data_IF_190242004528
#
_entry.id   IF_190242004528
#
_cell.length_a   1.000
_cell.length_b   1.000
_cell.length_c   1.000
_cell.angle_alpha   90.00
_cell.angle_beta   90.00
_cell.angle_gamma   90.00
#
_symmetry.space_group_name_H-M   'P 1'
#
loop_
_entity.id
_entity.type
_entity.pdbx_description
1 polymer ?
#
# COMPACT_ATOMS: atom_id res chain seq x y z
N UNK A 1 -7.78 -68.68 -22.96
CA UNK A 1 -8.27 -68.46 -21.72
C UNK A 1 -8.69 -67.02 -21.45
N UNK A 2 -9.55 -66.50 -20.30
CA UNK A 2 -10.09 -65.39 -20.19
C UNK A 2 -10.64 -63.80 -20.72
N UNK A 3 -12.53 -64.32 -20.22
CA UNK A 3 -12.81 -63.59 -21.03
C UNK A 3 -13.01 -62.14 -20.29
N UNK A 4 -13.16 -60.86 -21.03
CA UNK A 4 -13.15 -59.77 -20.24
C UNK A 4 -13.97 -59.10 -21.17
N UNK A 5 -15.60 -59.31 -20.41
CA UNK A 5 -16.67 -58.14 -20.35
C UNK A 5 -16.89 -57.46 -20.48
N UNK A 6 -17.79 -56.80 -22.22
CA UNK A 6 -18.34 -56.09 -22.72
C UNK A 6 -19.06 -55.48 -21.46
N UNK A 7 -18.67 -54.39 -20.94
CA UNK A 7 -19.01 -53.24 -20.05
C UNK A 7 -20.02 -52.27 -20.68
N UNK A 8 -21.28 -52.85 -21.37
CA UNK A 8 -22.15 -52.21 -21.94
C UNK A 8 -21.96 -50.55 -21.48
N UNK A 9 -21.70 -50.02 -22.23
CA UNK A 9 -21.50 -48.05 -21.53
C UNK A 9 -22.63 -48.08 -21.23
N UNK A 10 -23.09 -48.15 -19.96
CA UNK A 10 -24.42 -47.51 -19.38
C UNK A 10 -24.14 -45.66 -19.74
N UNK A 11 -24.73 -45.21 -20.45
CA UNK A 11 -25.16 -43.91 -20.21
C UNK A 11 -25.23 -43.58 -19.04
N UNK A 12 -24.17 -43.33 -17.64
CA UNK A 12 -24.45 -42.98 -16.70
C UNK A 12 -25.24 -41.79 -17.10
N UNK A 13 -26.72 -42.05 -16.25
CA UNK A 13 -27.65 -40.68 -16.31
C UNK A 13 -26.64 -39.33 -16.03
N UNK A 14 -26.88 -38.33 -16.35
CA UNK A 14 -26.36 -37.57 -15.38
C UNK A 14 -26.62 -37.19 -14.00
N UNK A 15 -26.07 -38.29 -13.38
CA UNK A 15 -26.40 -38.70 -11.90
C UNK A 15 -26.18 -37.40 -10.85
N UNK A 16 -27.55 -36.97 -10.95
CA UNK A 16 -27.53 -35.61 -10.07
C UNK A 16 -26.14 -35.92 -9.01
N UNK A 17 -25.67 -34.99 -9.73
CA UNK A 17 -24.34 -34.05 -8.41
C UNK A 17 -24.89 -33.98 -7.23
N UNK A 18 -24.35 -34.94 -6.29
CA UNK A 18 -24.97 -34.42 -5.38
C UNK A 18 -24.73 -32.80 -5.05
N UNK A 19 -25.61 -32.47 -4.24
CA UNK A 19 -25.58 -30.98 -3.87
C UNK A 19 -24.41 -30.37 -3.53
N UNK A 20 -23.94 -31.49 -2.36
CA UNK A 20 -22.24 -31.42 -2.23
C UNK A 20 -21.01 -31.17 -3.08
N UNK A 21 -21.05 -32.13 -4.10
CA UNK A 21 -20.00 -32.60 -4.94
C UNK A 21 -20.47 -30.83 -5.83
N UNK A 22 -21.43 -30.48 -6.41
CA UNK A 22 -21.77 -29.60 -7.02
C UNK A 22 -21.22 -28.01 -7.03
N UNK A 23 -21.39 -27.79 -5.11
CA UNK A 23 -21.19 -26.78 -4.41
C UNK A 23 -19.11 -27.21 -4.02
N UNK A 24 -18.53 -27.91 -4.33
CA UNK A 24 -17.31 -27.95 -3.98
C UNK A 24 -16.62 -27.80 -5.09
N UNK A 25 -17.09 -28.37 -6.31
CA UNK A 25 -16.58 -27.98 -7.41
C UNK A 25 -16.83 -26.64 -7.58
N UNK A 26 -18.00 -25.85 -7.53
CA UNK A 26 -17.61 -24.24 -7.02
C UNK A 26 -16.61 -23.32 -6.71
N UNK A 27 -16.78 -24.38 -5.29
CA UNK A 27 -15.69 -23.86 -4.51
C UNK A 27 -13.64 -24.03 -4.96
N UNK A 28 -13.82 -24.75 -5.38
CA UNK A 28 -12.04 -25.25 -6.04
C UNK A 28 -12.29 -24.21 -7.25
N UNK A 29 -13.15 -24.31 -8.41
CA UNK A 29 -13.16 -23.25 -9.19
C UNK A 29 -13.29 -21.76 -8.90
N UNK A 30 -13.75 -21.37 -8.04
CA UNK A 30 -13.62 -19.67 -7.40
C UNK A 30 -11.79 -19.64 -6.37
N UNK A 31 -11.62 -20.73 -5.43
CA UNK A 31 -10.03 -20.73 -5.29
C UNK A 31 -9.24 -20.83 -6.77
N UNK A 32 -9.34 -21.64 -7.53
CA UNK A 32 -8.91 -21.55 -8.95
C UNK A 32 -8.33 -20.19 -9.28
N UNK A 33 -9.85 -19.26 -9.87
CA UNK A 33 -9.81 -18.50 -9.70
C UNK A 33 -9.14 -16.78 -9.39
N UNK A 34 -9.85 -16.61 -7.89
CA UNK A 34 -8.45 -16.12 -7.25
C UNK A 34 -7.17 -16.36 -7.09
N UNK A 35 -6.80 -17.70 -6.96
CA UNK A 35 -5.33 -17.70 -7.40
C UNK A 35 -4.38 -17.68 -8.45
N UNK A 36 -5.34 -17.33 -10.16
CA UNK A 36 -4.99 -17.17 -11.50
C UNK A 36 -5.02 -15.39 -11.14
N UNK A 37 -6.04 -14.95 -10.41
CA UNK A 37 -5.75 -13.30 -10.12
C UNK A 37 -4.71 -12.78 -9.86
N UNK A 38 -4.13 -13.64 -8.49
CA UNK A 38 -3.00 -13.59 -7.13
C UNK A 38 -1.88 -13.58 -7.78
N UNK A 39 -1.57 -14.49 -8.61
CA UNK A 39 -0.62 -14.83 -9.19
C UNK A 39 0.03 -14.15 -10.27
N UNK A 40 -1.22 -13.55 -11.10
CA UNK A 40 -0.80 -12.67 -11.85
C UNK A 40 -0.26 -10.92 -11.43
N UNK A 41 -0.85 -10.57 -10.66
CA UNK A 41 -0.60 -9.35 -9.42
C UNK A 41 0.73 -9.74 -8.76
N UNK A 42 1.18 -10.84 -8.84
CA UNK A 42 2.76 -11.04 -8.21
C UNK A 42 4.06 -11.16 -8.86
N UNK A 43 3.25 -11.20 -10.28
CA UNK A 43 4.16 -11.22 -11.40
C UNK A 43 4.40 -9.80 -11.49
N UNK A 44 3.68 -9.18 -11.72
CA UNK A 44 3.31 -7.05 -11.75
C UNK A 44 4.24 -6.71 -10.72
N UNK A 45 4.30 -7.35 -9.39
CA UNK A 45 4.74 -6.64 -8.22
C UNK A 45 6.49 -7.16 -8.71
N UNK A 46 6.97 -8.47 -8.59
CA UNK A 46 7.82 -8.73 -8.94
C UNK A 46 8.67 -7.73 -10.14
N UNK A 47 7.73 -7.57 -11.18
CA UNK A 47 8.49 -6.68 -12.68
C UNK A 47 8.69 -5.18 -11.65
N UNK A 48 7.84 -4.63 -11.11
CA UNK A 48 8.01 -3.33 -10.68
C UNK A 48 9.19 -3.22 -9.61
N UNK A 49 9.00 -4.27 -8.62
CA UNK A 49 10.70 -4.82 -7.68
C UNK A 49 11.86 -4.25 -8.91
N UNK A 50 11.73 -5.16 -9.60
CA UNK A 50 13.11 -4.95 -10.79
C UNK A 50 13.80 -3.99 -11.33
N UNK A 51 12.45 -3.28 -11.96
CA UNK A 51 12.35 -1.92 -12.53
C UNK A 51 13.33 -0.76 -11.33
N UNK A 52 12.35 -0.76 -10.04
CA UNK A 52 12.97 0.06 -8.96
C UNK A 52 14.43 -0.23 -8.62
N UNK A 53 14.43 -1.38 -8.72
CA UNK A 53 16.36 -1.36 -8.58
C UNK A 53 17.37 -1.45 -9.73
N UNK A 54 16.57 -1.77 -10.90
CA UNK A 54 17.38 -1.03 -12.30
C UNK A 54 17.50 0.14 -12.27
N UNK A 55 16.40 1.21 -11.37
CA UNK A 55 16.37 2.66 -11.77
C UNK A 55 17.59 2.85 -10.27
N UNK A 56 17.45 2.41 -9.52
CA UNK A 56 18.34 3.15 -8.02
C UNK A 56 20.18 2.25 -8.57
N UNK A 57 20.00 1.41 -9.19
CA UNK A 57 20.97 1.04 -9.59
C UNK A 57 21.83 1.72 -10.91
N UNK A 58 20.99 2.36 -11.45
CA UNK A 58 21.72 3.69 -12.41
C UNK A 58 21.46 4.77 -11.65
N UNK A 59 21.03 5.08 -10.79
CA UNK A 59 20.93 6.51 -10.23
C UNK A 59 22.87 6.83 -9.29
N UNK A 60 22.58 5.22 -8.46
CA UNK A 60 23.69 4.87 -7.48
C UNK A 60 25.34 5.63 -8.29
N UNK A 61 25.55 5.61 -9.65
CA UNK A 61 26.36 5.46 -10.36
C UNK A 61 26.36 7.07 -10.72
N UNK A 62 25.89 7.70 -10.75
CA UNK A 62 25.71 9.39 -11.21
C UNK A 62 25.57 10.16 -10.37
N UNK A 63 25.18 10.19 -8.90
CA UNK A 63 25.31 10.82 -7.80
C UNK A 63 26.01 10.73 -6.56
N UNK A 64 27.59 10.73 -7.04
CA UNK A 64 28.48 10.80 -5.78
C UNK A 64 28.60 12.28 -5.42
N UNK A 65 28.59 12.93 -6.06
CA UNK A 65 28.60 14.78 -5.77
C UNK A 65 27.36 15.43 -5.72
N UNK A 66 27.22 16.17 -4.80
CA UNK A 66 26.66 17.41 -4.13
C UNK A 66 24.85 16.93 -3.97
N UNK A 67 25.56 15.91 -2.48
CA UNK A 67 24.74 16.30 -1.59
C UNK A 67 25.93 17.42 -0.76
N UNK A 68 25.62 18.55 -1.06
CA UNK A 68 26.07 19.65 -0.20
C UNK A 68 24.73 21.03 0.01
N UNK A 69 24.43 21.18 1.33
CA UNK A 69 23.93 22.04 1.94
C UNK A 69 22.78 22.62 0.69
N UNK A 70 21.30 22.23 1.19
CA UNK A 70 20.45 22.77 1.00
C UNK A 70 19.93 22.97 2.54
N UNK A 71 20.11 24.38 3.20
CA UNK A 71 19.17 24.43 4.21
C UNK A 71 17.58 25.04 3.18
N UNK A 72 16.92 24.24 3.25
CA UNK A 72 15.89 24.07 2.12
C UNK A 72 14.51 23.69 3.14
N UNK A 73 14.20 24.97 3.44
CA UNK A 73 12.67 25.05 3.93
C UNK A 73 11.96 23.82 3.23
N UNK A 74 11.49 23.34 4.36
CA UNK A 74 10.67 21.97 4.21
C UNK A 74 9.37 22.61 3.87
N UNK A 75 9.28 22.90 2.81
CA UNK A 75 7.73 23.23 2.69
C UNK A 75 7.06 22.15 2.64
N UNK A 76 5.51 21.68 3.47
CA UNK A 76 4.40 20.57 3.23
C UNK A 76 3.53 20.48 2.15
N UNK A 77 3.46 21.80 1.38
CA UNK A 77 2.04 22.46 0.74
C UNK A 77 2.06 21.76 -0.38
N UNK A 78 0.78 21.68 -0.73
CA UNK A 78 0.06 20.80 -1.30
C UNK A 78 -0.16 18.89 -1.07
N UNK A 79 0.16 18.57 -0.31
CA UNK A 79 0.30 16.78 0.35
C UNK A 79 -0.78 16.65 0.77
N UNK A 80 -0.96 15.13 0.70
CA UNK A 80 -2.29 14.95 1.06
C UNK A 80 -2.84 14.70 2.12
N UNK A 81 -4.09 14.86 3.03
CA UNK A 81 -4.29 14.81 4.11
C UNK A 81 -3.94 13.70 4.85
N UNK A 82 -4.42 12.59 4.01
CA UNK A 82 -3.97 11.24 4.60
C UNK A 82 -1.77 11.26 5.01
N UNK A 83 -1.47 11.97 4.23
CA UNK A 83 0.16 12.21 4.26
C UNK A 83 0.17 12.44 5.26
N UNK A 84 -0.49 14.26 5.51
CA UNK A 84 0.13 14.89 6.67
C UNK A 84 0.02 14.18 8.02
N UNK A 85 -1.29 13.31 8.14
CA UNK A 85 -1.56 12.67 9.47
C UNK A 85 -0.71 11.69 9.63
N UNK A 86 -0.35 10.43 9.06
CA UNK A 86 0.99 10.05 8.66
C UNK A 86 2.26 10.56 9.54
N UNK A 87 2.72 11.63 8.66
CA UNK A 87 3.77 12.86 9.13
C UNK A 87 3.87 12.98 10.89
N UNK A 88 2.49 13.22 10.78
CA UNK A 88 1.89 14.09 12.00
C UNK A 88 2.41 13.57 13.70
N UNK A 89 1.36 11.93 12.55
CA UNK A 89 1.80 10.26 14.06
C UNK A 89 3.09 10.10 14.29
N UNK A 90 3.91 9.93 13.27
CA UNK A 90 5.10 9.62 13.02
C UNK A 90 6.45 10.71 13.86
N UNK A 91 6.22 11.85 13.54
CA UNK A 91 6.81 12.65 14.13
C UNK A 91 6.33 13.94 15.24
N UNK A 92 5.14 14.20 15.46
CA UNK A 92 4.37 15.23 16.23
C UNK A 92 3.37 14.72 17.00
N UNK A 93 3.29 13.43 17.52
CA UNK A 93 1.77 12.90 18.19
C UNK A 93 0.85 13.26 18.72
N UNK A 94 1.86 14.62 19.28
CA UNK A 94 1.17 15.27 21.25
C UNK A 94 -0.04 16.67 20.19
N UNK A 95 0.39 16.50 18.79
CA UNK A 95 -0.35 17.92 18.02
C UNK A 95 -1.63 17.61 18.27
N UNK A 96 -2.27 18.15 18.63
CA UNK A 96 -3.73 18.82 19.03
C UNK A 96 -4.40 18.57 17.44
N UNK A 97 -4.01 19.34 16.39
CA UNK A 97 -4.48 19.09 15.32
C UNK A 97 -4.53 18.28 14.76
N UNK A 98 -3.28 17.08 14.94
CA UNK A 98 -3.15 15.70 14.26
C UNK A 98 -3.79 14.87 14.95
N UNK A 99 -4.19 14.77 16.18
CA UNK A 99 -5.06 13.94 17.38
C UNK A 99 -6.37 14.20 17.39
N UNK A 100 -6.81 15.65 17.07
CA UNK A 100 -8.29 15.93 16.53
C UNK A 100 -9.27 16.22 15.34
N UNK A 101 -8.22 15.86 14.49
CA UNK A 101 -8.36 16.19 13.04
C UNK A 101 -9.90 15.76 12.48
N UNK A 102 -9.96 14.26 13.36
CA UNK A 102 -12.05 13.76 12.71
C UNK A 102 -12.48 13.96 14.01
N UNK A 103 -12.14 14.42 15.27
CA UNK A 103 -13.08 13.89 16.44
C UNK A 103 -13.70 15.40 16.26
N UNK A 104 -15.23 15.06 15.88
CA UNK A 104 -16.44 16.65 15.44
C UNK A 104 -16.79 17.32 16.88
N UNK A 105 -16.36 16.67 17.97
CA UNK A 105 -16.58 17.04 19.25
C UNK A 105 -15.25 18.63 19.54
N UNK A 106 -14.75 18.75 19.08
CA UNK A 106 -13.41 19.72 19.27
C UNK A 106 -13.81 20.22 17.12
N UNK A 107 -14.66 21.32 17.17
CA UNK A 107 -14.81 21.85 16.08
C UNK A 107 -13.97 22.77 15.51
N UNK A 108 -12.89 23.63 16.14
CA UNK A 108 -11.77 23.86 15.57
C UNK A 108 -10.92 23.16 14.62
N UNK A 109 -10.89 22.18 15.25
CA UNK A 109 -9.83 21.04 14.83
C UNK A 109 -10.52 19.75 13.51
N UNK A 110 -11.77 19.65 13.61
CA UNK A 110 -12.52 18.66 12.76
C UNK A 110 -12.43 19.44 11.24
N UNK A 111 -11.71 18.45 10.45
CA UNK A 111 -11.30 18.24 9.45
C UNK A 111 -10.90 19.85 8.49
N UNK A 112 -10.27 20.60 9.53
CA UNK A 112 -9.77 21.76 9.47
C UNK A 112 -8.18 21.35 9.41
N UNK A 113 -8.33 21.27 7.51
CA UNK A 113 -7.11 21.06 6.89
C UNK A 113 -5.92 22.16 6.85
N UNK A 114 -6.24 23.34 6.95
CA UNK A 114 -5.45 24.91 7.02
C UNK A 114 -4.93 24.61 8.03
N UNK A 115 -5.61 24.28 9.38
CA UNK A 115 -4.78 24.70 10.60
C UNK A 115 -4.00 23.01 10.96
N UNK A 116 -4.21 22.13 10.31
CA UNK A 116 -3.34 21.25 9.48
C UNK A 116 -2.00 21.57 9.71
N UNK A 117 -1.95 22.06 8.43
CA UNK A 117 -0.47 22.57 6.99
C UNK A 117 0.03 23.43 8.14
N UNK A 118 -0.16 24.74 8.50
CA UNK A 118 0.14 25.64 9.59
C UNK A 118 0.69 24.61 10.67
N UNK A 119 0.10 24.19 11.46
CA UNK A 119 0.91 23.42 12.77
C UNK A 119 1.79 22.89 12.34
N UNK A 120 1.74 21.64 11.50
CA UNK A 120 2.53 20.71 11.26
C UNK A 120 3.85 21.54 10.58
N UNK A 121 3.72 22.85 9.60
CA UNK A 121 5.10 23.57 9.29
C UNK A 121 5.60 24.33 10.57
N UNK A 122 4.69 25.13 11.30
CA UNK A 122 5.26 25.51 12.55
C UNK A 122 6.06 24.52 13.41
N UNK A 123 5.60 23.23 13.66
CA UNK A 123 6.54 22.33 14.57
C UNK A 123 7.80 21.84 13.64
N UNK A 124 7.45 21.71 12.25
CA UNK A 124 8.86 21.48 11.72
C UNK A 124 9.52 22.04 11.93
N UNK A 125 9.74 23.44 11.70
CA UNK A 125 10.61 24.83 11.22
C UNK A 125 11.04 24.84 13.14
N UNK A 126 10.31 24.67 14.12
CA UNK A 126 10.88 24.17 15.28
C UNK A 126 11.67 22.96 15.57
N UNK A 127 11.55 22.08 15.10
CA UNK A 127 12.14 20.74 15.25
C UNK A 127 13.61 21.28 15.21
N UNK A 128 14.45 20.21 15.73
CA UNK A 128 15.97 20.05 15.40
C UNK A 128 16.32 19.61 14.42
N UNK A 129 17.30 20.07 13.46
CA UNK A 129 18.01 19.76 12.56
C UNK A 129 17.45 18.40 12.13
N UNK A 130 18.05 17.21 12.76
CA UNK A 130 18.05 15.84 12.82
C UNK A 130 16.17 15.58 12.48
N UNK A 131 15.64 16.33 13.10
CA UNK A 131 14.52 15.58 12.58
C UNK A 131 13.49 16.35 11.47
N UNK A 132 14.02 17.35 11.06
CA UNK A 132 13.97 17.94 9.71
C UNK A 132 14.31 17.29 8.61
N UNK A 133 15.93 16.88 9.15
CA UNK A 133 16.25 15.53 7.64
C UNK A 133 15.83 14.38 7.76
N UNK A 134 15.35 13.89 8.48
CA UNK A 134 13.89 12.80 8.82
C UNK A 134 12.98 12.79 8.02
N UNK A 135 12.33 14.17 8.34
CA UNK A 135 11.10 14.44 7.60
C UNK A 135 10.94 14.70 6.37
N UNK A 136 12.34 15.46 5.42
CA UNK A 136 12.35 15.49 4.19
C UNK A 136 12.64 13.95 3.60
N UNK A 137 13.63 12.59 4.41
CA UNK A 137 13.42 12.20 3.86
C UNK A 137 11.93 11.22 3.70
N UNK A 138 11.16 11.36 4.99
CA UNK A 138 9.91 10.87 5.08
C UNK A 138 9.38 11.84 3.36
N UNK A 139 9.39 12.52 2.96
CA UNK A 139 8.47 13.60 2.35
C UNK A 139 9.00 12.97 0.85
N UNK A 140 10.41 12.47 0.24
CA UNK A 140 10.95 11.87 -0.89
C UNK A 140 10.24 10.66 -0.87
N UNK A 141 10.32 9.86 0.16
CA UNK A 141 9.61 8.49 -0.13
C UNK A 141 8.27 8.16 -0.19
N UNK A 142 7.29 9.23 -1.12
CA UNK A 142 6.24 9.76 -0.45
C UNK A 142 5.36 8.66 -2.11
#
# INVERSE_FOLDING_TARGET
MSSSIFFKKKKRSAVLLDKHHSIRLLKTNKKRIVNKRNNKIKGFEQILVKELNDEMISTSNSTVNEISEQKGNITIEKLPVTFLLKLGKEFFSDLEAVKYYYNSNQENYYKNRSLLEETLQSSINQSSEDVQAKIAEFIANK
#
